data_IF_016388495139
#
_entry.id   IF_016388495139
#
_cell.length_a   1.000
_cell.length_b   1.000
_cell.length_c   1.000
_cell.angle_alpha   90.00
_cell.angle_beta   90.00
_cell.angle_gamma   90.00
#
_symmetry.space_group_name_H-M   'P 1'
#
loop_
_entity.id
_entity.type
_entity.pdbx_description
1 polymer ?
#
# COMPACT_ATOMS: atom_id res chain seq x y z
N UNK A 1 -16.69 20.55 8.02
CA UNK A 1 -15.19 19.89 6.99
C UNK A 1 -14.73 18.88 7.00
N UNK A 2 -14.46 17.99 6.04
CA UNK A 2 -13.86 16.79 6.23
C UNK A 2 -12.52 16.74 7.12
N UNK A 3 -12.16 16.03 7.82
CA UNK A 3 -10.99 16.08 8.89
C UNK A 3 -10.13 14.74 7.66
N UNK A 4 -8.96 15.71 7.42
CA UNK A 4 -8.22 15.01 6.23
C UNK A 4 -6.62 14.72 6.83
N UNK A 5 -6.18 13.49 6.57
CA UNK A 5 -5.02 13.29 6.94
C UNK A 5 -3.79 13.68 6.15
N UNK A 6 -2.99 14.66 5.45
CA UNK A 6 -2.19 14.51 4.61
C UNK A 6 -1.20 13.56 3.95
N UNK A 7 -0.56 12.95 3.15
CA UNK A 7 0.45 12.72 3.35
C UNK A 7 1.72 13.06 3.94
N UNK A 8 1.94 12.06 4.68
CA UNK A 8 2.92 12.67 5.89
C UNK A 8 4.52 12.04 5.36
N UNK A 9 4.85 11.67 4.32
CA UNK A 9 5.96 10.79 4.22
C UNK A 9 6.07 10.98 2.63
N UNK A 10 5.02 11.79 1.88
CA UNK A 10 5.58 12.15 0.14
C UNK A 10 6.99 13.07 0.38
N UNK A 11 7.76 13.15 -0.43
CA UNK A 11 9.27 13.11 -0.86
C UNK A 11 10.28 12.56 0.02
N UNK A 12 10.35 11.76 0.99
CA UNK A 12 10.99 10.83 2.20
C UNK A 12 10.76 9.65 1.49
N UNK A 13 9.96 8.89 1.09
CA UNK A 13 9.67 7.56 0.87
C UNK A 13 8.76 7.21 -0.53
N UNK A 14 8.17 8.49 -1.35
CA UNK A 14 7.99 8.14 -2.66
C UNK A 14 7.89 9.75 -2.81
N UNK A 15 8.00 9.71 -4.74
CA UNK A 15 7.70 10.76 -5.07
C UNK A 15 6.34 11.91 -4.74
N UNK A 16 6.10 13.19 -4.19
CA UNK A 16 5.20 13.97 -4.32
C UNK A 16 4.36 14.67 -5.28
N UNK A 17 5.02 14.21 -6.53
CA UNK A 17 4.63 14.29 -7.68
C UNK A 17 3.80 12.90 -8.00
N UNK A 18 2.42 13.40 -7.90
CA UNK A 18 1.18 12.50 -8.46
C UNK A 18 1.65 11.79 -9.82
N UNK A 19 1.94 12.31 -10.57
CA UNK A 19 2.08 11.86 -11.78
C UNK A 19 3.50 10.72 -11.53
N UNK A 20 4.55 10.96 -10.97
CA UNK A 20 5.53 10.14 -10.78
C UNK A 20 5.51 9.49 -9.72
N UNK A 21 4.70 9.41 -8.81
CA UNK A 21 4.37 8.53 -8.32
C UNK A 21 3.46 7.04 -8.74
N UNK A 22 2.26 7.89 -9.60
CA UNK A 22 1.67 6.90 -10.36
C UNK A 22 2.36 6.05 -11.41
N UNK A 23 3.52 6.45 -12.31
CA UNK A 23 4.58 6.02 -12.70
C UNK A 23 5.28 4.94 -12.47
N UNK A 24 5.90 5.37 -11.49
CA UNK A 24 6.32 4.12 -10.46
C UNK A 24 5.63 2.95 -9.49
N UNK A 25 4.53 3.13 -9.19
CA UNK A 25 3.90 1.99 -9.00
C UNK A 25 3.32 1.20 -9.87
N UNK A 26 2.72 1.94 -11.10
CA UNK A 26 2.16 0.97 -12.17
C UNK A 26 3.34 0.26 -12.22
N UNK A 27 4.51 0.86 -12.84
CA UNK A 27 5.99 -0.18 -13.31
C UNK A 27 5.93 -1.24 -12.41
N UNK A 28 5.91 -1.22 -11.16
CA UNK A 28 6.50 -2.22 -10.47
C UNK A 28 5.40 -3.36 -9.91
N UNK A 29 3.99 -2.78 -10.45
CA UNK A 29 3.11 -3.67 -10.58
C UNK A 29 2.93 -4.57 -12.02
N UNK A 30 3.39 -3.90 -12.80
CA UNK A 30 2.99 -4.34 -14.79
C UNK A 30 4.22 -5.52 -14.58
N UNK A 31 5.44 -5.29 -14.00
CA UNK A 31 6.46 -6.24 -13.75
C UNK A 31 5.81 -7.56 -13.16
N UNK A 32 5.81 -7.25 -11.78
CA UNK A 32 5.29 -8.61 -10.74
C UNK A 32 3.95 -8.75 -11.55
N UNK A 33 3.31 -8.72 -12.29
CA UNK A 33 2.07 -9.20 -13.16
C UNK A 33 2.68 -10.21 -14.27
N UNK A 34 3.49 -9.73 -14.52
CA UNK A 34 4.86 -10.87 -15.69
C UNK A 34 4.55 -12.20 -15.13
N UNK A 35 5.22 -12.03 -13.99
CA UNK A 35 5.81 -13.61 -12.95
C UNK A 35 4.85 -14.23 -12.08
N UNK A 36 3.52 -13.33 -11.99
CA UNK A 36 2.50 -14.24 -10.91
C UNK A 36 1.70 -14.92 -11.35
N UNK A 37 2.30 -16.01 -10.79
CA UNK A 37 1.42 -17.97 -10.57
C UNK A 37 -0.14 -17.62 -10.39
N UNK A 38 -0.73 -17.95 -10.75
CA UNK A 38 -2.21 -18.78 -11.05
C UNK A 38 -2.43 -19.20 -9.71
N UNK A 39 -2.41 -18.57 -8.15
CA UNK A 39 -3.29 -18.98 -6.96
C UNK A 39 -3.95 -18.61 -6.71
N UNK A 40 -5.44 -18.53 -5.97
CA UNK A 40 -6.28 -17.75 -5.41
C UNK A 40 -6.01 -16.75 -4.77
N UNK A 41 -6.94 -15.95 -4.78
CA UNK A 41 -7.04 -14.53 -3.82
C UNK A 41 -6.91 -14.17 -2.65
N UNK A 42 -5.80 -13.64 -2.16
CA UNK A 42 -5.34 -13.79 -0.69
C UNK A 42 -6.47 -12.93 -0.08
N UNK A 43 -6.70 -13.48 1.62
CA UNK A 43 -7.65 -12.60 2.28
C UNK A 43 -6.94 -11.36 2.77
N UNK A 44 -5.35 -11.53 2.72
CA UNK A 44 -4.88 -10.68 3.77
C UNK A 44 -3.05 -10.57 2.83
N UNK A 45 -2.64 -9.40 3.08
CA UNK A 45 -1.17 -9.15 2.65
C UNK A 45 -0.41 -8.73 3.74
N UNK A 46 0.90 -9.40 3.59
CA UNK A 46 1.92 -8.84 4.19
C UNK A 46 3.00 -8.06 3.71
N UNK A 47 2.88 -6.86 3.62
CA UNK A 47 4.32 -5.86 2.50
C UNK A 47 4.86 -5.20 3.11
N UNK A 48 6.34 -5.35 3.01
CA UNK A 48 7.26 -3.84 3.58
C UNK A 48 6.88 -2.43 3.00
N UNK A 49 6.77 -1.73 3.87
CA UNK A 49 6.63 -0.35 4.43
C UNK A 49 7.80 0.97 4.18
N UNK A 50 9.03 0.17 3.71
CA UNK A 50 10.05 1.26 3.53
C UNK A 50 10.14 2.08 2.19
N UNK A 51 11.22 3.03 1.99
CA UNK A 51 10.83 3.90 0.48
C UNK A 51 10.75 3.25 -0.42
N UNK A 52 10.10 3.40 -1.52
CA UNK A 52 9.43 2.52 -2.65
C UNK A 52 10.43 2.08 -3.32
N UNK A 53 11.55 2.84 -3.50
CA UNK A 53 12.79 2.58 -3.85
C UNK A 53 13.70 1.01 -3.63
N UNK A 54 12.88 0.82 -2.28
CA UNK A 54 13.75 -0.51 -1.53
C UNK A 54 12.78 -1.58 -1.75
N UNK A 55 11.66 -1.10 -1.39
CA UNK A 55 10.22 -1.89 -0.70
C UNK A 55 9.50 -1.83 -2.29
N UNK A 56 8.99 -1.12 -3.18
CA UNK A 56 8.01 -1.29 -4.04
C UNK A 56 8.10 -2.40 -4.79
N UNK A 57 8.94 -2.76 -5.93
CA UNK A 57 9.06 -4.16 -6.44
C UNK A 57 8.43 -5.41 -5.47
N UNK A 58 8.72 -5.52 -4.46
CA UNK A 58 8.24 -6.73 -2.95
C UNK A 58 7.17 -6.56 -2.99
N UNK A 59 6.58 -4.91 -2.56
CA UNK A 59 5.03 -4.88 -2.12
C UNK A 59 3.97 -5.30 -3.14
N UNK A 60 4.92 -4.96 -4.37
CA UNK A 60 3.93 -5.21 -5.84
C UNK A 60 3.80 -6.57 -5.90
N UNK A 61 4.78 -7.50 -5.89
CA UNK A 61 4.29 -8.81 -5.79
C UNK A 61 3.22 -9.55 -5.17
N UNK A 62 2.99 -8.95 -3.89
CA UNK A 62 2.25 -9.24 -3.36
C UNK A 62 0.71 -8.73 -3.71
N UNK A 63 0.79 -6.66 -4.10
CA UNK A 63 -0.53 -6.67 -4.35
C UNK A 63 -1.17 -7.31 -5.41
N UNK A 64 -0.63 -7.74 -6.71
CA UNK A 64 -0.27 -7.78 -8.05
C UNK A 64 -1.40 -9.73 -7.59
N UNK A 65 -1.48 -10.14 -6.75
CA UNK A 65 -2.35 -11.48 -6.54
C UNK A 65 -3.86 -11.15 -5.87
N UNK A 66 -4.24 -9.71 -5.48
CA UNK A 66 -5.38 -8.91 -5.78
C UNK A 66 -6.60 -8.77 -7.13
N UNK A 67 -5.45 -9.07 -8.44
CA UNK A 67 -6.14 -8.54 -9.49
C UNK A 67 -7.62 -9.34 -10.23
N UNK A 68 -7.51 -10.55 -9.84
CA UNK A 68 -8.56 -11.35 -9.84
C UNK A 68 -9.96 -10.71 -9.07
N UNK A 69 -9.66 -10.43 -7.41
CA UNK A 69 -10.80 -9.84 -6.71
C UNK A 69 -10.94 -8.72 -6.82
N UNK A 70 -10.46 -7.54 -7.95
CA UNK A 70 -10.35 -6.13 -7.75
C UNK A 70 -11.16 -5.13 -7.54
N UNK A 71 -12.42 -6.10 -8.62
CA UNK A 71 -13.95 -5.39 -8.15
C UNK A 71 -14.42 -5.91 -6.94
N UNK A 72 -14.26 -6.83 -6.37
CA UNK A 72 -15.21 -7.40 -5.58
C UNK A 72 -14.56 -7.21 -4.10
N UNK A 73 -13.11 -6.32 -3.85
CA UNK A 73 -12.92 -5.91 -2.51
C UNK A 73 -13.85 -4.16 -2.45
N UNK A 74 -14.56 -3.96 -1.37
CA UNK A 74 -15.09 -2.90 -1.16
C UNK A 74 -14.57 -2.39 -0.28
N UNK A 75 -13.55 -3.08 0.85
CA UNK A 75 -12.98 -2.35 2.13
C UNK A 75 -11.74 -3.12 2.32
N UNK A 76 -10.83 -2.13 2.77
CA UNK A 76 -9.84 -2.40 3.25
C UNK A 76 -9.05 -2.16 4.22
N UNK A 77 -9.06 -3.00 5.43
CA UNK A 77 -8.05 -2.59 6.52
C UNK A 77 -6.80 -2.83 6.57
N UNK A 78 -5.83 -1.25 6.89
CA UNK A 78 -4.67 -1.25 6.75
C UNK A 78 -4.44 -1.45 7.98
N UNK A 79 -3.19 -2.36 8.46
CA UNK A 79 -2.47 -2.42 9.78
C UNK A 79 -1.40 -2.17 9.24
N UNK A 80 -0.72 -1.50 10.63
CA UNK A 80 1.05 -1.02 10.92
C UNK A 80 1.25 -0.77 12.05
N UNK A 81 2.58 -0.79 12.02
CA UNK A 81 3.13 -0.79 13.77
C UNK A 81 3.48 0.89 14.17
N UNK A 82 3.49 1.04 15.41
CA UNK A 82 3.52 2.09 15.70
C UNK A 82 5.44 2.24 16.03
N UNK A 83 5.90 3.48 15.23
CA UNK A 83 7.27 3.36 14.83
C UNK A 83 7.91 4.40 16.02
N UNK A 84 6.60 5.45 16.64
CA UNK A 84 6.78 6.69 17.20
C UNK A 84 6.58 7.06 18.56
N UNK A 85 6.04 6.00 19.29
CA UNK A 85 4.57 6.29 20.31
C UNK A 85 4.34 4.87 20.70
N UNK A 86 4.79 4.69 21.76
CA UNK A 86 4.46 3.46 22.52
C UNK A 86 2.60 3.42 22.52
N UNK A 87 2.65 2.18 22.24
CA UNK A 87 0.78 1.79 22.22
C UNK A 87 1.01 0.04 22.42
N UNK A 88 -0.12 0.22 24.11
CA UNK A 88 -0.40 -1.21 24.12
C UNK A 88 -1.85 -0.98 23.50
N UNK A 89 -2.14 -2.43 22.47
CA UNK A 89 -3.40 -2.50 22.05
C UNK A 89 -3.98 -1.87 20.64
N UNK A 90 -4.61 -1.21 19.91
CA UNK A 90 -4.63 -0.66 18.60
C UNK A 90 -5.62 0.73 18.47
N UNK A 91 -5.26 2.06 17.83
CA UNK A 91 -5.61 3.23 17.22
C UNK A 91 -5.68 2.72 15.72
N UNK A 92 -6.83 4.05 15.96
CA UNK A 92 -7.77 4.33 14.38
C UNK A 92 -7.29 5.71 14.46
N UNK A 93 -7.74 6.04 13.01
CA UNK A 93 -7.67 7.36 13.06
C UNK A 93 -8.54 8.18 12.99
N UNK A 94 -8.40 9.34 13.50
CA UNK A 94 -9.87 10.69 13.68
C UNK A 94 -9.98 11.15 12.58
N UNK A 95 -9.13 10.61 11.25
CA UNK A 95 -9.94 11.54 10.21
C UNK A 95 -10.81 10.83 9.80
N UNK A 96 -11.33 11.27 8.62
CA UNK A 96 -12.55 10.81 8.28
C UNK A 96 -12.29 10.27 7.29
N UNK A 97 -13.35 8.69 6.42
CA UNK A 97 -12.94 7.56 5.81
C UNK A 97 -13.60 7.87 4.91
#
# INVERSE_FOLDING_TARGET
MPRIRPPAVADMFYPADAQELQEMVSGYLREAAQNAEADGVPKALIVPHAGYVYSGPVAASAYVRLLPARRKIRRVVLLGPSHRVPLLGLASSSADA
#
